data_IF_379482709422
#
_entry.id   IF_379482709422
#
_cell.length_a   1.000
_cell.length_b   1.000
_cell.length_c   1.000
_cell.angle_alpha   90.00
_cell.angle_beta   90.00
_cell.angle_gamma   90.00
#
_symmetry.space_group_name_H-M   'P 1'
#
loop_
_entity.id
_entity.type
_entity.pdbx_description
1 polymer ?
#
# COMPACT_ATOMS: atom_id res chain seq x y z
N UNK A 1 -22.33 -4.50 8.61
CA UNK A 1 -20.97 -3.92 8.41
C UNK A 1 -20.05 -4.93 7.63
N UNK A 2 -19.40 -4.57 6.43
CA UNK A 2 -18.70 -5.67 5.91
C UNK A 2 -17.18 -5.35 6.78
N UNK A 3 -16.63 -6.89 7.29
CA UNK A 3 -15.14 -7.02 7.22
C UNK A 3 -14.24 -6.61 5.92
N UNK A 4 -13.25 -6.36 5.83
CA UNK A 4 -12.33 -6.46 4.50
C UNK A 4 -11.39 -7.10 5.84
N UNK A 5 -10.93 -8.45 4.50
CA UNK A 5 -9.76 -9.31 4.84
C UNK A 5 -9.00 -9.11 3.80
N UNK A 6 -7.58 -9.22 3.72
CA UNK A 6 -6.39 -9.28 2.57
C UNK A 6 -5.95 -10.14 2.95
N UNK A 7 -5.11 -10.71 2.23
CA UNK A 7 -4.52 -11.96 2.09
C UNK A 7 -3.23 -12.00 1.48
N UNK A 8 -2.10 -11.94 1.56
CA UNK A 8 -1.12 -11.83 0.61
C UNK A 8 0.08 -13.07 0.47
N UNK A 9 0.76 -13.64 -0.83
CA UNK A 9 1.18 -14.87 -0.80
C UNK A 9 2.49 -14.03 -1.76
N UNK A 10 3.68 -14.80 -1.51
CA UNK A 10 4.96 -14.43 -2.69
C UNK A 10 5.79 -16.14 -2.65
N UNK A 11 6.04 -16.04 -3.43
CA UNK A 11 7.02 -17.08 -4.22
C UNK A 11 8.33 -17.39 -4.61
N UNK A 12 9.50 -17.63 -4.36
CA UNK A 12 10.59 -17.02 -5.62
C UNK A 12 10.56 -17.75 -6.94
N UNK A 13 9.69 -18.73 -6.57
CA UNK A 13 9.88 -19.69 -8.09
C UNK A 13 11.00 -20.73 -8.09
N UNK A 14 11.14 -21.66 -9.12
CA UNK A 14 12.24 -22.34 -9.12
C UNK A 14 13.39 -22.30 -9.98
N UNK A 15 13.32 -20.83 -10.59
CA UNK A 15 14.65 -20.22 -11.22
C UNK A 15 15.26 -19.26 -10.87
N UNK A 16 14.66 -18.38 -10.21
CA UNK A 16 15.35 -17.75 -9.49
C UNK A 16 15.89 -17.60 -8.20
N UNK A 17 17.13 -16.88 -8.03
CA UNK A 17 17.90 -17.14 -6.94
C UNK A 17 17.64 -15.63 -5.34
N UNK A 18 17.13 -14.82 -5.88
CA UNK A 18 15.98 -13.73 -5.33
C UNK A 18 15.12 -13.68 -5.89
N UNK A 19 13.87 -13.71 -4.66
CA UNK A 19 12.59 -12.85 -4.52
C UNK A 19 12.47 -11.40 -5.00
N UNK A 20 12.16 -10.79 -5.77
CA UNK A 20 12.22 -9.58 -6.23
C UNK A 20 10.87 -9.04 -6.26
N UNK A 21 9.68 -9.66 -5.48
CA UNK A 21 8.73 -9.49 -5.47
C UNK A 21 8.46 -8.74 -3.87
N UNK A 22 7.65 -7.77 -3.59
CA UNK A 22 7.40 -7.05 -1.75
C UNK A 22 5.82 -6.96 -2.53
N UNK A 23 5.30 -7.53 -0.92
CA UNK A 23 3.92 -7.11 -0.75
C UNK A 23 3.34 -6.14 0.80
N UNK A 24 2.70 -5.37 0.73
CA UNK A 24 2.65 -4.39 1.79
C UNK A 24 0.81 -4.41 1.79
N UNK A 25 0.89 -4.67 3.21
CA UNK A 25 -1.04 -4.26 3.42
C UNK A 25 -0.98 -3.89 4.79
N UNK A 26 -1.82 -2.89 4.24
CA UNK A 26 -2.95 -2.40 5.58
C UNK A 26 -4.24 -2.42 5.73
N UNK A 27 -4.95 -2.62 6.78
CA UNK A 27 -6.45 -2.64 7.03
C UNK A 27 -6.93 -1.33 7.94
N UNK A 28 -7.11 -0.30 7.68
CA UNK A 28 -7.60 0.61 8.75
C UNK A 28 -9.30 0.45 9.44
N UNK A 29 -9.38 0.65 10.37
CA UNK A 29 -10.61 0.66 10.93
C UNK A 29 -11.27 2.42 11.84
N UNK A 30 -11.66 3.02 11.45
CA UNK A 30 -11.55 4.12 12.11
C UNK A 30 -13.28 4.71 12.45
N UNK A 31 -13.23 4.94 13.92
CA UNK A 31 -15.14 5.32 13.96
C UNK A 31 -14.77 6.75 14.57
N UNK A 32 -15.03 7.85 14.53
CA UNK A 32 -15.33 9.20 14.98
C UNK A 32 -16.70 9.23 15.67
N UNK A 33 -17.10 10.34 15.83
CA UNK A 33 -18.17 11.21 16.23
C UNK A 33 -18.83 11.52 14.54
N UNK A 34 -18.80 11.51 13.79
CA UNK A 34 -19.06 12.09 12.54
C UNK A 34 -19.21 11.28 11.28
N UNK A 35 -17.64 10.49 11.68
CA UNK A 35 -16.79 9.64 10.49
C UNK A 35 -17.19 8.08 10.74
N UNK A 36 -16.85 7.20 9.51
CA UNK A 36 -16.81 5.95 9.96
C UNK A 36 -16.18 5.48 8.67
N UNK A 37 -15.07 4.98 8.77
CA UNK A 37 -13.93 4.40 7.74
C UNK A 37 -13.90 3.27 7.96
N UNK A 38 -13.68 2.25 7.14
CA UNK A 38 -13.30 0.75 6.94
C UNK A 38 -12.45 0.80 6.08
N UNK A 39 -11.30 0.82 5.57
CA UNK A 39 -11.09 0.52 4.18
C UNK A 39 -9.44 -0.02 4.12
N UNK A 40 -9.06 -1.26 3.29
CA UNK A 40 -7.97 -1.77 3.54
C UNK A 40 -7.06 -1.41 2.09
N UNK A 41 -5.67 -1.03 2.15
CA UNK A 41 -4.71 -0.92 1.23
C UNK A 41 -4.06 -2.70 1.21
N UNK A 42 -3.92 -3.20 -0.14
CA UNK A 42 -2.25 -3.87 -0.69
C UNK A 42 -2.15 -3.23 -1.65
N UNK A 43 -0.73 -3.68 -1.50
CA UNK A 43 0.35 -2.75 -2.11
C UNK A 43 1.00 -4.38 -3.04
N UNK A 44 1.38 -4.44 -4.19
CA UNK A 44 2.40 -5.22 -4.92
C UNK A 44 3.29 -4.79 -5.86
N UNK A 45 4.53 -4.76 -5.70
CA UNK A 45 5.63 -4.26 -6.24
C UNK A 45 6.86 -5.70 -6.71
N UNK A 46 6.99 -5.20 -8.22
CA UNK A 46 8.08 -6.37 -8.88
C UNK A 46 8.95 -5.40 -8.88
N UNK A 47 9.89 -5.95 -8.49
CA UNK A 47 11.72 -5.30 -8.29
C UNK A 47 12.24 -5.87 -10.05
N UNK A 48 12.55 -4.84 -10.76
CA UNK A 48 13.02 -4.96 -11.71
C UNK A 48 14.57 -6.07 -11.81
N UNK A 49 14.19 -7.17 -12.30
CA UNK A 49 15.79 -8.07 -12.42
C UNK A 49 16.81 -7.68 -13.51
N UNK A 50 17.90 -8.02 -13.45
CA UNK A 50 19.03 -7.48 -13.84
C UNK A 50 19.50 -6.34 -14.10
N UNK A 51 19.26 -5.02 -12.33
CA UNK A 51 19.71 -4.70 -12.36
C UNK A 51 20.45 -4.81 -10.42
N UNK A 52 20.82 -4.27 -9.85
CA UNK A 52 21.40 -4.77 -8.40
C UNK A 52 20.51 -3.99 -7.68
N UNK A 53 19.81 -5.03 -6.80
CA UNK A 53 18.63 -4.64 -5.20
C UNK A 53 17.45 -4.67 -5.85
N UNK A 54 16.73 -5.45 -6.83
CA UNK A 54 15.64 -5.50 -7.10
C UNK A 54 14.43 -5.53 -6.15
N UNK A 55 15.21 -6.16 -5.00
CA UNK A 55 14.14 -6.69 -3.67
C UNK A 55 14.52 -5.75 -2.94
N UNK A 56 15.31 -4.78 -3.20
CA UNK A 56 15.20 -3.37 -2.01
C UNK A 56 14.74 -2.35 -2.40
N UNK A 57 14.47 -2.32 -3.88
CA UNK A 57 13.64 -1.29 -4.65
C UNK A 57 11.89 -1.44 -4.51
N UNK A 58 11.47 -3.07 -4.54
CA UNK A 58 10.67 -3.47 -4.33
C UNK A 58 10.31 -3.45 -2.94
N UNK A 59 10.38 -3.65 -1.93
CA UNK A 59 10.78 -3.29 -0.79
C UNK A 59 9.89 -1.78 -0.39
N UNK A 60 10.98 -0.83 -1.03
CA UNK A 60 10.83 0.88 -0.57
C UNK A 60 9.75 1.14 -1.00
N UNK A 61 9.50 0.66 -2.20
CA UNK A 61 8.40 0.92 -3.51
C UNK A 61 6.80 0.54 -2.68
N UNK A 62 6.76 -0.97 -2.17
CA UNK A 62 5.79 -1.02 -1.57
C UNK A 62 5.10 -0.73 0.05
N UNK A 63 5.99 -0.31 0.70
CA UNK A 63 6.19 0.66 1.99
C UNK A 63 6.09 1.87 1.86
N UNK A 64 6.48 2.77 0.84
CA UNK A 64 6.28 3.95 0.78
C UNK A 64 5.21 4.79 0.20
N UNK A 65 4.76 3.75 -0.71
CA UNK A 65 3.44 4.16 -1.01
C UNK A 65 2.32 3.42 -0.24
N UNK A 66 2.00 2.81 0.73
CA UNK A 66 1.31 2.55 1.90
C UNK A 66 1.22 3.38 2.74
N UNK A 67 2.53 4.12 3.13
CA UNK A 67 2.76 5.24 3.97
C UNK A 67 2.03 6.56 3.51
N UNK A 68 2.83 7.01 2.09
CA UNK A 68 1.91 7.91 1.59
C UNK A 68 0.51 7.76 1.72
N UNK A 69 -0.32 6.91 0.99
CA UNK A 69 -2.02 7.01 0.90
C UNK A 69 -2.38 6.84 2.16
N UNK A 70 -2.11 6.22 3.25
CA UNK A 70 -2.23 6.37 4.54
C UNK A 70 -2.35 7.58 5.00
N UNK A 71 -1.61 8.48 5.26
CA UNK A 71 -1.52 9.42 5.46
C UNK A 71 -2.41 10.51 4.91
N UNK A 72 -2.34 10.62 3.29
CA UNK A 72 -3.61 11.17 2.93
C UNK A 72 -4.73 11.33 2.82
N UNK A 73 -5.23 9.72 3.51
CA UNK A 73 -6.37 9.46 3.95
C UNK A 73 -6.80 9.66 5.41
N UNK A 74 -5.63 9.37 6.04
CA UNK A 74 -6.33 9.94 7.63
C UNK A 74 -6.52 11.31 7.74
N UNK A 75 -5.55 12.21 7.10
CA UNK A 75 -5.27 13.92 6.97
C UNK A 75 -6.65 13.91 6.30
N UNK A 76 -7.16 13.62 4.83
CA UNK A 76 -8.20 14.11 4.38
C UNK A 76 -9.76 13.62 5.37
N UNK A 77 -9.50 12.47 5.79
CA UNK A 77 -10.64 12.08 6.76
C UNK A 77 -11.33 13.30 8.08
N UNK A 78 -9.41 13.31 8.52
CA UNK A 78 -10.02 14.46 9.71
C UNK A 78 -10.32 16.35 9.25
N UNK A 79 -10.07 16.51 8.21
CA UNK A 79 -9.59 17.88 8.29
C UNK A 79 -10.84 18.39 6.50
N UNK A 80 -10.98 17.27 5.70
CA UNK A 80 -11.75 17.56 4.51
C UNK A 80 -13.07 17.19 4.05
N UNK A 81 -13.26 15.91 4.81
CA UNK A 81 -14.54 15.39 4.61
C UNK A 81 -14.41 14.48 3.19
N UNK A 82 -13.90 14.89 2.19
CA UNK A 82 -13.72 14.82 1.05
C UNK A 82 -12.58 13.97 0.54
N UNK A 83 -12.01 12.79 -0.33
CA UNK A 83 -11.22 12.15 -0.60
C UNK A 83 -10.75 12.35 -2.64
N UNK A 84 -9.85 13.47 -3.09
CA UNK A 84 -9.16 12.86 -4.07
C UNK A 84 -8.26 12.06 -3.97
N UNK A 85 -8.91 10.58 -4.52
CA UNK A 85 -8.24 9.57 -4.74
C UNK A 85 -7.21 9.94 -5.59
N UNK A 86 -7.39 10.54 -6.97
CA UNK A 86 -6.40 10.20 -7.96
C UNK A 86 -5.35 11.77 -7.26
N UNK A 87 -5.14 12.04 -6.62
CA UNK A 87 -3.90 13.19 -6.27
C UNK A 87 -3.23 12.43 -5.15
N UNK A 88 -3.87 12.16 -4.25
CA UNK A 88 -3.23 10.85 -3.76
C UNK A 88 -2.44 9.80 -3.94
N UNK A 89 -2.44 9.40 -4.76
CA UNK A 89 -2.19 8.14 -6.00
C UNK A 89 -1.04 8.82 -6.65
N UNK A 90 -0.99 9.88 -6.67
CA UNK A 90 -0.12 10.74 -7.57
C UNK A 90 0.98 10.47 -7.06
N UNK A 91 0.91 11.25 -5.79
CA UNK A 91 1.99 12.03 -4.75
C UNK A 91 2.67 10.50 -4.20
N UNK A 92 1.90 9.12 -3.89
CA UNK A 92 2.77 8.35 -3.56
C UNK A 92 3.40 7.63 -4.51
N UNK A 93 3.48 7.88 -6.14
CA UNK A 93 4.58 7.47 -6.79
C UNK A 93 5.24 8.25 -7.65
N UNK A 94 5.32 9.66 -6.83
CA UNK A 94 6.38 10.66 -6.66
C UNK A 94 8.03 10.67 -5.72
#
# INVERSE_FOLDING_TARGET
MYSISLCAKTDIGKERVTNEDSVASLIMNSQSFRNKLNYGILVVADGMGGLEKGEVASEIASKKFIEVVSDNIIYSTIYNGNFKFQEILTKAVE
#
